data_IF_036339060777
#
_entry.id   IF_036339060777
#
_cell.length_a   1.000
_cell.length_b   1.000
_cell.length_c   1.000
_cell.angle_alpha   90.00
_cell.angle_beta   90.00
_cell.angle_gamma   90.00
#
_symmetry.space_group_name_H-M   'P 1'
#
loop_
_entity.id
_entity.type
_entity.pdbx_description
1 polymer ?
#
# COMPACT_ATOMS: atom_id res chain seq x y z
N UNK A 1 -25.28 -0.13 -14.52
CA UNK A 1 -25.09 1.08 -15.39
C UNK A 1 -23.62 1.47 -14.07
N UNK A 2 -22.52 0.81 -14.26
CA UNK A 2 -20.96 1.74 -13.30
C UNK A 2 -20.97 2.47 -13.78
N UNK A 3 -21.36 4.29 -13.31
CA UNK A 3 -20.99 5.41 -13.47
C UNK A 3 -19.52 5.15 -13.02
N UNK A 4 -18.71 5.85 -14.00
CA UNK A 4 -17.39 5.99 -13.57
C UNK A 4 -17.37 7.33 -12.72
N UNK A 5 -17.03 7.55 -11.45
CA UNK A 5 -16.67 8.49 -10.50
C UNK A 5 -15.57 9.32 -11.40
N UNK A 6 -16.44 10.28 -11.78
CA UNK A 6 -15.10 11.17 -12.63
C UNK A 6 -15.20 12.15 -11.24
N UNK A 7 -14.84 12.01 -10.30
CA UNK A 7 -15.05 13.35 -9.13
C UNK A 7 -13.78 13.87 -8.64
N UNK A 8 -13.10 13.35 -8.84
CA UNK A 8 -11.04 13.61 -8.30
C UNK A 8 -10.02 13.40 -9.89
N UNK A 9 -10.14 14.06 -10.61
CA UNK A 9 -9.38 14.10 -11.84
C UNK A 9 -8.15 15.06 -11.44
N UNK A 10 -7.48 14.34 -10.82
CA UNK A 10 -6.08 14.01 -10.78
C UNK A 10 -5.52 14.67 -12.19
N UNK A 11 -4.78 15.63 -12.86
CA UNK A 11 -4.08 15.73 -14.03
C UNK A 11 -3.33 14.79 -14.48
N UNK A 12 -3.23 14.42 -15.59
CA UNK A 12 -2.44 13.36 -16.17
C UNK A 12 -0.97 13.60 -15.81
N UNK A 13 -0.57 15.22 -15.97
CA UNK A 13 0.73 15.46 -15.29
C UNK A 13 1.01 15.04 -14.02
N UNK A 14 -0.14 14.67 -12.77
CA UNK A 14 -0.06 14.77 -11.55
C UNK A 14 0.03 13.31 -11.74
N UNK A 15 -0.63 12.57 -12.23
CA UNK A 15 -0.65 11.11 -11.85
C UNK A 15 0.90 10.33 -12.52
N UNK A 16 1.33 11.17 -13.97
CA UNK A 16 2.50 10.67 -14.25
C UNK A 16 3.44 10.51 -13.60
N UNK A 17 3.30 12.18 -12.98
CA UNK A 17 4.72 12.32 -11.59
C UNK A 17 4.74 11.50 -10.80
N UNK A 18 3.70 11.62 -10.02
CA UNK A 18 3.32 9.99 -8.82
C UNK A 18 3.70 9.25 -9.11
N UNK A 19 3.07 8.51 -10.18
CA UNK A 19 3.79 6.84 -10.41
C UNK A 19 4.89 6.56 -10.87
N UNK A 20 5.78 7.94 -11.26
CA UNK A 20 7.20 8.23 -11.56
C UNK A 20 8.16 8.13 -10.38
N UNK A 21 7.34 9.07 -9.23
CA UNK A 21 8.25 9.02 -8.36
C UNK A 21 7.74 8.34 -6.74
N UNK A 22 6.63 7.64 -6.94
CA UNK A 22 6.45 6.18 -5.75
C UNK A 22 5.29 5.15 -6.36
N UNK A 23 5.62 4.97 -7.36
CA UNK A 23 5.88 3.47 -8.29
C UNK A 23 4.22 2.78 -8.44
N UNK A 24 3.10 3.73 -8.06
CA UNK A 24 1.57 3.69 -8.10
C UNK A 24 1.16 4.23 -9.26
N UNK A 25 -0.06 3.55 -9.92
CA UNK A 25 -0.91 4.14 -10.15
C UNK A 25 -2.19 5.24 -9.87
N UNK A 26 -2.19 6.45 -9.78
CA UNK A 26 -3.92 7.40 -8.57
C UNK A 26 -5.23 6.83 -9.62
N UNK A 27 -5.39 5.39 -9.87
CA UNK A 27 -6.63 5.29 -9.96
C UNK A 27 -8.04 4.33 -9.51
N UNK A 28 -7.02 4.32 -7.81
CA UNK A 28 -8.38 3.70 -6.90
C UNK A 28 -8.81 4.24 -5.31
N UNK A 29 -9.81 4.68 -5.00
CA UNK A 29 -10.07 5.38 -4.50
C UNK A 29 -9.81 4.82 -3.25
N UNK A 30 -9.09 3.55 -2.52
CA UNK A 30 -9.29 2.23 -1.71
C UNK A 30 -7.84 3.23 -1.21
N UNK A 31 -6.80 3.70 -1.19
CA UNK A 31 -5.51 3.96 -1.09
C UNK A 31 -5.75 5.51 -0.45
N UNK A 32 -4.67 5.60 0.77
CA UNK A 32 -5.02 6.34 1.66
C UNK A 32 -4.60 7.77 1.30
N UNK A 33 -3.82 8.03 0.38
CA UNK A 33 -3.59 9.14 -0.43
C UNK A 33 -4.77 10.04 -0.71
N UNK A 34 -5.73 9.39 -1.66
CA UNK A 34 -7.16 9.92 -1.88
C UNK A 34 -7.98 10.41 -0.32
N UNK A 35 -7.51 9.44 0.71
CA UNK A 35 -8.34 9.51 2.02
C UNK A 35 -7.79 10.82 2.95
N UNK A 36 -6.64 10.70 2.54
CA UNK A 36 -5.37 11.98 3.11
C UNK A 36 -5.29 13.53 2.73
N UNK A 37 -6.10 13.63 1.60
CA UNK A 37 -6.01 15.09 0.73
C UNK A 37 -7.63 15.40 1.72
N UNK A 38 -7.27 16.74 2.04
CA UNK A 38 -8.74 17.37 2.32
C UNK A 38 -9.51 18.01 1.26
N UNK A 39 -10.62 17.61 1.46
CA UNK A 39 -11.81 18.18 0.77
C UNK A 39 -11.24 20.24 0.71
N UNK A 40 -11.31 20.60 -1.08
CA UNK A 40 -10.77 21.67 -0.67
C UNK A 40 -11.05 22.95 0.55
N UNK A 41 -12.89 22.70 0.49
CA UNK A 41 -13.09 23.50 2.21
C UNK A 41 -12.72 22.84 3.32
N UNK A 42 -12.01 22.25 3.99
CA UNK A 42 -11.47 21.47 4.96
C UNK A 42 -10.50 22.23 5.58
N UNK A 43 -10.18 23.53 5.64
CA UNK A 43 -8.42 23.88 6.45
C UNK A 43 -8.74 23.44 7.85
N UNK A 44 -9.05 22.46 8.14
CA UNK A 44 -9.36 21.77 9.18
C UNK A 44 -8.95 20.42 9.91
N UNK A 45 -8.58 19.94 8.33
CA UNK A 45 -9.04 18.03 8.28
C UNK A 45 -7.61 17.65 9.04
N UNK A 46 -5.93 17.98 9.06
CA UNK A 46 -5.25 17.81 9.93
C UNK A 46 -5.39 18.37 11.25
N UNK A 47 -5.70 19.25 11.55
CA UNK A 47 -5.73 19.53 13.54
C UNK A 47 -5.61 18.69 14.26
N UNK A 48 -4.48 18.70 15.11
CA UNK A 48 -4.08 17.86 16.36
C UNK A 48 -3.71 16.04 15.68
N UNK A 49 -3.27 15.91 14.47
CA UNK A 49 -2.40 14.86 13.94
C UNK A 49 -1.31 15.05 14.31
N UNK A 50 -0.69 14.16 14.93
CA UNK A 50 0.32 13.83 15.54
C UNK A 50 1.47 13.25 14.79
N UNK A 51 1.20 11.67 14.38
CA UNK A 51 2.07 10.96 13.92
C UNK A 51 0.79 9.90 12.92
N UNK A 52 1.66 9.58 11.94
CA UNK A 52 1.22 8.58 10.99
C UNK A 52 1.39 7.08 11.12
N UNK A 53 0.83 6.36 11.15
CA UNK A 53 0.95 4.59 11.34
C UNK A 53 0.30 4.01 10.17
N UNK A 54 0.30 3.22 9.54
CA UNK A 54 -0.64 2.06 9.23
C UNK A 54 -1.03 1.09 10.16
N UNK A 55 -2.13 0.38 9.84
CA UNK A 55 -3.06 -0.35 10.80
C UNK A 55 -1.74 -1.55 11.36
N UNK A 56 -1.03 -1.85 10.31
CA UNK A 56 -0.20 -2.83 11.26
C UNK A 56 0.44 -2.12 12.37
N UNK A 57 1.61 -0.70 11.63
CA UNK A 57 1.99 -0.52 12.54
C UNK A 57 1.68 0.42 14.02
N UNK A 58 -0.01 0.20 13.76
CA UNK A 58 -0.39 0.94 14.83
C UNK A 58 -0.06 -0.01 15.88
N UNK A 59 -0.68 -1.26 15.78
CA UNK A 59 -0.97 -2.55 16.74
C UNK A 59 1.01 -2.80 17.25
N UNK A 60 1.95 -2.34 16.38
CA UNK A 60 3.35 -2.37 16.56
C UNK A 60 3.82 -1.62 17.93
N UNK A 61 3.41 -0.24 17.51
CA UNK A 61 2.85 0.66 18.49
C UNK A 61 2.54 0.86 19.68
N UNK A 62 1.45 0.20 19.60
CA UNK A 62 0.71 -0.29 21.14
C UNK A 62 1.18 -1.67 21.97
N UNK A 63 2.26 -2.22 21.38
CA UNK A 63 3.11 -3.34 21.86
C UNK A 63 4.33 -2.89 22.62
N UNK A 64 4.44 -1.82 21.49
CA UNK A 64 6.20 -1.39 21.93
C UNK A 64 6.22 0.44 22.34
N UNK A 65 5.37 0.98 22.11
CA UNK A 65 5.27 2.54 22.80
C UNK A 65 6.28 3.27 21.77
N UNK A 66 6.76 2.43 20.28
CA UNK A 66 7.53 2.62 19.17
C UNK A 66 7.05 3.01 18.35
N UNK A 67 7.36 4.10 17.22
CA UNK A 67 6.65 4.34 15.99
C UNK A 67 7.48 4.35 15.10
N UNK A 68 7.78 3.85 13.93
CA UNK A 68 7.86 3.47 12.80
C UNK A 68 6.95 2.95 11.90
N UNK A 69 7.30 3.08 10.47
CA UNK A 69 6.31 2.44 9.29
C UNK A 69 7.21 1.17 8.64
N UNK A 70 6.48 0.02 8.97
CA UNK A 70 6.89 -0.72 7.98
C UNK A 70 7.11 -0.25 6.12
N UNK A 71 8.20 -0.87 5.77
CA UNK A 71 8.88 -0.41 4.17
C UNK A 71 7.42 -1.25 3.44
N UNK A 72 7.20 -2.54 3.69
CA UNK A 72 6.47 -2.85 2.67
C UNK A 72 4.73 -2.63 2.94
N UNK A 73 4.60 -2.09 3.91
CA UNK A 73 3.51 -1.35 4.07
C UNK A 73 3.05 -0.14 4.00
N UNK A 74 4.64 0.56 3.84
CA UNK A 74 4.73 2.07 3.66
C UNK A 74 4.84 2.12 1.55
N UNK A 75 5.30 1.33 1.26
CA UNK A 75 4.70 1.45 -0.16
C UNK A 75 3.53 1.24 -0.88
N UNK A 76 2.61 1.17 -0.35
CA UNK A 76 1.09 0.81 -0.60
C UNK A 76 0.03 2.32 0.09
N UNK A 77 0.87 3.06 -0.06
CA UNK A 77 0.55 4.45 0.52
C UNK A 77 0.72 5.23 -0.47
N UNK A 78 1.67 5.31 -1.61
CA UNK A 78 1.91 6.18 -2.46
C UNK A 78 2.28 7.59 -2.03
N UNK A 79 3.13 7.29 -1.40
CA UNK A 79 3.72 8.49 -0.25
C UNK A 79 5.18 7.94 0.03
N UNK A 80 5.94 6.95 -0.54
CA UNK A 80 7.26 6.79 -0.42
C UNK A 80 8.24 6.56 -1.70
N UNK A 81 9.22 7.15 -1.51
CA UNK A 81 9.90 7.59 -2.76
C UNK A 81 11.18 6.91 -2.82
N UNK A 82 11.04 5.91 -3.54
CA UNK A 82 12.55 4.79 -3.31
C UNK A 82 13.90 4.77 -4.15
N UNK A 83 14.30 6.02 -5.14
CA UNK A 83 15.21 6.43 -5.32
C UNK A 83 15.32 7.20 -4.21
N UNK A 84 14.99 7.97 -2.79
CA UNK A 84 15.22 8.31 -1.80
C UNK A 84 15.43 7.33 -0.71
N UNK A 85 14.67 5.90 -0.93
CA UNK A 85 14.52 5.48 0.16
C UNK A 85 13.72 5.66 1.43
N UNK A 86 12.98 6.59 1.30
CA UNK A 86 12.00 7.29 2.16
C UNK A 86 10.83 7.98 1.69
N UNK A 87 9.97 8.58 3.03
CA UNK A 87 8.89 9.35 2.42
C UNK A 87 8.96 10.53 1.43
N UNK A 88 7.96 10.68 0.36
CA UNK A 88 8.03 11.62 -0.52
C UNK A 88 7.34 12.80 0.09
N UNK A 89 8.19 12.99 0.95
CA UNK A 89 7.56 14.56 1.17
C UNK A 89 7.69 15.80 0.54
N UNK A 90 7.87 15.74 -0.73
CA UNK A 90 7.85 16.59 -2.16
C UNK A 90 6.51 16.62 -2.61
N UNK A 91 6.27 15.15 -2.47
CA UNK A 91 4.29 15.07 -2.96
C UNK A 91 3.71 15.13 -1.74
N UNK A 92 3.98 15.38 -1.21
CA UNK A 92 3.34 15.37 0.51
C UNK A 92 3.10 17.15 0.54
N UNK A 93 3.94 17.81 0.09
CA UNK A 93 3.83 19.00 0.03
C UNK A 93 2.86 19.84 -0.75
N UNK A 94 3.52 18.99 -2.45
CA UNK A 94 2.29 19.53 -2.72
C UNK A 94 1.05 19.23 -2.26
N UNK A 95 0.64 18.20 -2.02
CA UNK A 95 -0.78 17.86 -1.49
C UNK A 95 -0.93 18.48 -0.22
N UNK A 96 -0.18 19.19 0.00
CA UNK A 96 -0.54 20.26 1.81
C UNK A 96 -0.76 19.11 2.96
N UNK A 97 -0.07 17.79 2.91
CA UNK A 97 0.05 17.08 3.90
C UNK A 97 1.62 17.17 4.75
N UNK A 98 1.07 17.20 5.80
CA UNK A 98 2.46 17.56 7.15
C UNK A 98 3.50 16.64 7.33
N UNK A 99 4.62 17.28 6.91
CA UNK A 99 5.69 16.33 6.63
C UNK A 99 6.25 15.73 8.25
N UNK A 100 5.76 16.51 9.22
CA UNK A 100 6.41 16.17 10.62
C UNK A 100 5.45 14.84 11.50
N UNK A 101 4.71 14.37 10.64
CA UNK A 101 3.75 13.09 11.35
C UNK A 101 4.29 11.91 10.92
N UNK A 102 5.22 11.54 9.77
CA UNK A 102 5.58 10.49 9.30
C UNK A 102 6.72 10.01 10.31
N UNK A 103 6.77 8.76 10.72
CA UNK A 103 8.08 8.68 11.00
C UNK A 103 8.78 7.35 10.63
N UNK A 104 10.36 7.01 11.03
CA UNK A 104 10.99 6.39 10.44
C UNK A 104 10.38 5.16 9.84
N UNK A 105 11.59 4.96 8.27
CA UNK A 105 10.77 3.80 8.03
C UNK A 105 11.55 2.55 8.21
N UNK A 106 11.29 1.48 8.34
CA UNK A 106 11.86 0.11 8.83
C UNK A 106 11.59 -0.77 7.67
N UNK A 107 12.83 -1.69 7.80
CA UNK A 107 12.68 -2.99 6.76
C UNK A 107 12.17 -4.26 7.51
N UNK A 108 11.45 -4.85 7.14
CA UNK A 108 10.55 -6.22 7.63
C UNK A 108 11.79 -7.12 8.42
N UNK A 109 11.46 -7.11 9.29
CA UNK A 109 12.94 -8.13 9.99
C UNK A 109 13.57 -7.15 11.36
N UNK A 110 13.16 -5.89 11.07
CA UNK A 110 13.76 -5.01 12.42
C UNK A 110 13.14 -5.00 13.53
N UNK A 111 14.52 -5.45 14.86
CA UNK A 111 13.54 -5.63 15.82
C UNK A 111 13.59 -4.01 16.28
N UNK A 112 12.10 -3.54 16.33
CA UNK A 112 11.35 -2.29 16.90
C UNK A 112 11.46 -1.88 18.34
N UNK A 113 11.54 -2.89 19.36
CA UNK A 113 11.21 -2.60 20.90
C UNK A 113 10.92 -4.26 21.38
N UNK A 114 9.92 -3.90 22.32
CA UNK A 114 9.52 -5.04 23.40
C UNK A 114 8.35 -5.51 23.56
N UNK A 115 7.54 -6.52 23.98
CA UNK A 115 6.37 -6.53 24.96
C UNK A 115 6.22 -7.62 25.87
N UNK A 116 6.27 -7.51 26.93
CA UNK A 116 6.61 -8.09 27.98
C UNK A 116 8.25 -9.08 27.96
N UNK A 117 9.19 -8.26 27.84
CA UNK A 117 10.56 -8.75 27.41
C UNK A 117 10.68 -9.70 26.11
N UNK A 118 9.60 -9.67 25.47
CA UNK A 118 9.34 -10.53 24.21
C UNK A 118 9.85 -9.24 23.33
N UNK A 119 11.27 -9.50 22.60
CA UNK A 119 11.15 -9.30 20.95
C UNK A 119 10.41 -8.97 19.74
N UNK A 120 9.72 -7.74 19.50
CA UNK A 120 8.71 -7.15 18.75
C UNK A 120 9.82 -6.96 17.09
N UNK A 121 9.20 -7.87 16.37
CA UNK A 121 10.26 -8.26 14.91
C UNK A 121 9.11 -7.77 14.15
N UNK A 122 8.65 -6.70 13.44
CA UNK A 122 7.74 -6.41 12.54
C UNK A 122 7.99 -7.60 10.72
N UNK A 123 7.12 -8.46 10.64
CA UNK A 123 7.38 -9.10 9.27
C UNK A 123 7.44 -8.31 8.31
N UNK A 124 7.26 -8.60 7.12
CA UNK A 124 6.23 -8.20 5.59
C UNK A 124 5.08 -7.54 6.19
N UNK A 125 4.59 -6.23 6.63
CA UNK A 125 3.51 -6.03 7.43
C UNK A 125 2.28 -5.85 6.32
N UNK A 126 2.32 -5.88 5.34
CA UNK A 126 1.74 -5.64 4.21
C UNK A 126 1.56 -7.66 3.87
N UNK A 127 -0.19 -7.71 3.79
CA UNK A 127 -0.44 -9.47 4.08
C UNK A 127 -0.28 -10.25 2.64
N UNK A 128 -0.14 -9.39 1.70
CA UNK A 128 0.25 -9.69 0.58
C UNK A 128 1.59 -10.37 0.08
N UNK A 129 2.78 -9.01 1.37
CA UNK A 129 3.94 -9.30 0.98
C UNK A 129 4.24 -10.48 1.78
N UNK A 130 3.77 -10.34 2.89
CA UNK A 130 4.07 -12.03 3.92
C UNK A 130 3.74 -13.17 2.71
N UNK A 131 2.52 -13.10 2.13
CA UNK A 131 2.14 -14.21 1.35
C UNK A 131 2.82 -14.64 0.68
N UNK A 132 3.81 -13.10 -0.19
CA UNK A 132 4.66 -13.97 -1.59
C UNK A 132 5.53 -14.38 -0.85
N UNK A 133 6.54 -13.98 0.64
CA UNK A 133 7.26 -14.38 1.36
C UNK A 133 7.33 -16.27 1.67
N UNK A 134 6.10 -16.25 1.36
CA UNK A 134 5.78 -18.13 1.38
C UNK A 134 5.86 -19.00 0.09
N UNK A 135 6.28 -17.85 -0.86
CA UNK A 135 6.02 -18.52 -2.38
C UNK A 135 7.20 -19.56 -1.78
N UNK A 136 6.71 -21.23 -2.25
CA UNK A 136 8.16 -21.96 -1.99
C UNK A 136 8.96 -22.29 -3.28
N UNK A 137 9.38 -21.39 -3.93
CA UNK A 137 10.32 -21.05 -4.97
C UNK A 137 11.80 -20.25 -4.58
N UNK A 138 13.24 -20.86 -5.00
CA UNK A 138 14.14 -20.55 -4.55
C UNK A 138 14.72 -19.50 -5.69
N UNK A 139 13.62 -19.53 -7.00
CA UNK A 139 13.94 -18.36 -8.00
C UNK A 139 13.16 -17.35 -8.26
N UNK A 140 12.87 -16.54 -9.04
CA UNK A 140 12.14 -15.40 -9.02
C UNK A 140 11.64 -15.60 -10.33
N UNK A 141 11.78 -16.75 -11.26
CA UNK A 141 11.07 -17.02 -12.30
C UNK A 141 9.69 -17.87 -11.95
N UNK A 142 8.92 -17.52 -11.59
CA UNK A 142 7.64 -17.50 -10.97
C UNK A 142 6.71 -16.42 -10.81
N UNK A 143 5.38 -16.40 -11.21
CA UNK A 143 4.20 -15.84 -10.81
C UNK A 143 3.60 -16.21 -9.54
N UNK A 144 2.99 -15.73 -9.08
CA UNK A 144 2.27 -15.57 -7.60
C UNK A 144 0.53 -15.14 -7.69
N UNK A 145 0.24 -15.93 -7.37
CA UNK A 145 -1.29 -15.25 -7.45
C UNK A 145 -2.11 -15.34 -5.51
N UNK A 146 -1.48 -14.26 -5.49
CA UNK A 146 -2.21 -14.07 -4.26
C UNK A 146 -4.14 -14.20 -3.85
N UNK A 147 -4.29 -15.14 -3.53
CA UNK A 147 -5.95 -15.27 -3.99
C UNK A 147 -7.04 -15.18 -2.75
N UNK A 148 -7.73 -14.10 -2.23
CA UNK A 148 -8.67 -13.85 -1.29
C UNK A 148 -9.74 -13.06 -1.87
N UNK A 149 -10.42 -12.01 -0.63
CA UNK A 149 -11.29 -11.23 -1.52
C UNK A 149 -11.01 -10.01 -2.75
N UNK A 150 -9.30 -10.06 -2.55
CA UNK A 150 -9.15 -9.70 -3.71
C UNK A 150 -8.45 -10.68 -4.56
N UNK A 151 -7.56 -10.58 -5.54
CA UNK A 151 -6.38 -11.33 -5.95
C UNK A 151 -5.56 -10.78 -6.56
N UNK A 152 -4.46 -11.13 -6.44
CA UNK A 152 -3.49 -10.18 -6.84
C UNK A 152 -2.22 -11.17 -7.65
N UNK A 153 -2.18 -10.64 -8.84
CA UNK A 153 -1.29 -11.36 -9.93
C UNK A 153 0.11 -10.34 -10.19
N UNK A 154 1.01 -11.20 -9.86
CA UNK A 154 2.53 -10.27 -10.36
C UNK A 154 3.43 -11.59 -10.17
N UNK A 155 4.82 -11.11 -10.21
CA UNK A 155 6.07 -11.13 -9.99
C UNK A 155 7.25 -10.26 -9.28
N UNK A 156 8.12 -11.32 -8.30
CA UNK A 156 8.83 -10.81 -7.93
C UNK A 156 10.02 -10.56 -9.07
N UNK A 157 10.55 -8.97 -8.73
CA UNK A 157 11.71 -8.03 -9.21
C UNK A 157 12.69 -7.58 -8.60
N UNK A 158 13.97 -7.61 -8.71
CA UNK A 158 14.98 -7.00 -8.32
C UNK A 158 15.15 -5.22 -8.78
N UNK A 159 14.55 -4.95 -9.81
CA UNK A 159 14.48 -3.81 -10.10
C UNK A 159 12.97 -3.17 -10.85
N UNK A 160 12.39 -2.03 -11.05
CA UNK A 160 11.73 -1.81 -11.09
C UNK A 160 10.98 -0.87 -12.30
N UNK A 161 9.87 -1.29 -12.40
CA UNK A 161 9.33 -1.30 -13.86
C UNK A 161 8.51 -0.02 -14.00
N UNK A 162 9.04 0.97 -14.07
CA UNK A 162 8.88 2.65 -14.26
C UNK A 162 8.67 2.85 -15.91
N UNK A 163 7.77 2.58 -16.46
CA UNK A 163 7.79 3.01 -17.81
C UNK A 163 5.78 3.03 -18.54
N UNK A 164 5.75 3.89 -19.63
CA UNK A 164 4.73 4.47 -19.77
C UNK A 164 3.19 3.03 -20.32
N UNK A 165 4.31 1.81 -20.53
CA UNK A 165 3.35 0.35 -20.65
C UNK A 165 2.77 0.38 -19.13
N UNK A 166 3.66 -0.11 -18.33
CA UNK A 166 2.99 -0.11 -16.43
C UNK A 166 1.75 0.93 -16.10
N UNK A 167 2.37 2.09 -16.70
CA UNK A 167 1.32 2.61 -16.00
C UNK A 167 -0.08 2.65 -17.06
N UNK A 168 0.07 2.40 -18.46
CA UNK A 168 -1.31 2.08 -19.01
C UNK A 168 -1.67 0.96 -19.05
N UNK A 169 -1.04 -0.27 -18.65
CA UNK A 169 -1.45 -1.72 -18.07
C UNK A 169 -1.94 -1.70 -16.58
N UNK A 170 -1.91 -0.61 -15.66
CA UNK A 170 -2.15 -0.06 -14.93
C UNK A 170 -1.85 -1.25 -13.47
N UNK A 171 -0.60 -1.55 -13.64
CA UNK A 171 0.88 -2.47 -13.06
C UNK A 171 1.06 -1.58 -11.95
N UNK A 172 0.87 -2.08 -11.06
CA UNK A 172 2.11 -1.23 -9.72
C UNK A 172 2.95 -1.80 -9.03
N UNK A 173 4.53 -1.37 -8.68
CA UNK A 173 5.36 -1.80 -7.94
C UNK A 173 5.38 -1.64 -6.73
N UNK A 174 5.37 -2.68 -5.70
CA UNK A 174 4.82 -2.58 -4.16
C UNK A 174 6.56 -2.98 -3.49
N UNK A 175 6.50 -2.60 -2.63
CA UNK A 175 7.87 -3.32 -1.66
C UNK A 175 7.59 -4.85 -1.35
N UNK A 176 8.81 -5.45 -1.55
CA UNK A 176 9.08 -6.82 -1.19
C UNK A 176 10.26 -7.05 -0.30
N UNK A 177 10.14 -8.29 0.38
CA UNK A 177 11.23 -8.59 1.45
C UNK A 177 12.54 -8.60 0.76
N UNK A 178 13.55 -8.31 1.40
CA UNK A 178 14.82 -9.08 1.38
C UNK A 178 15.39 -7.65 0.31
N UNK A 179 14.56 -6.80 -0.06
CA UNK A 179 14.50 -5.85 -1.28
C UNK A 179 13.94 -5.25 -2.44
N UNK A 180 13.43 -7.02 -2.63
CA UNK A 180 12.86 -7.09 -3.87
C UNK A 180 11.23 -6.22 -3.80
N UNK A 181 11.34 -5.85 -5.03
CA UNK A 181 9.41 -5.25 -5.52
C UNK A 181 8.43 -6.24 -6.01
N UNK A 182 7.44 -6.01 -5.74
CA UNK A 182 6.38 -6.91 -6.23
C UNK A 182 5.61 -6.32 -7.49
N UNK A 183 6.19 -6.71 -8.21
CA UNK A 183 5.10 -6.26 -9.80
C UNK A 183 3.85 -6.95 -10.25
N UNK A 184 2.80 -5.97 -9.82
CA UNK A 184 1.51 -6.42 -9.79
C UNK A 184 0.41 -5.96 -10.53
N UNK A 185 -0.44 -6.74 -10.35
CA UNK A 185 -2.31 -6.10 -10.74
C UNK A 185 -3.44 -6.73 -9.88
N UNK A 186 -3.83 -5.87 -9.06
CA UNK A 186 -5.09 -5.98 -8.66
C UNK A 186 -6.46 -6.54 -9.35
N UNK A 187 -6.67 -7.79 -8.72
CA UNK A 187 -7.98 -8.31 -9.78
C UNK A 187 -9.10 -8.48 -8.52
N UNK A 188 -10.39 -8.43 -9.24
CA UNK A 188 -11.72 -8.34 -8.37
C UNK A 188 -11.83 -9.60 -7.22
N UNK A 189 -11.00 -11.03 -7.72
CA UNK A 189 -10.73 -11.70 -7.04
C UNK A 189 -12.19 -12.43 -6.51
N UNK A 190 -11.99 -13.35 -5.10
CA UNK A 190 -13.06 -13.50 -4.83
C UNK A 190 -14.65 -12.67 -4.48
N UNK A 191 -14.14 -11.71 -4.24
CA UNK A 191 -15.57 -10.86 -3.48
C UNK A 191 -17.01 -10.89 -3.86
N UNK A 192 -16.62 -10.85 -5.57
CA UNK A 192 -18.74 -11.20 -6.35
C UNK A 192 -18.62 -12.29 -5.85
N UNK A 193 -18.15 -13.57 -5.62
CA UNK A 193 -18.58 -14.95 -5.17
C UNK A 193 -19.05 -14.58 -3.64
N UNK A 194 -18.24 -14.01 -2.97
CA UNK A 194 -18.72 -13.64 -1.41
C UNK A 194 -20.03 -12.84 -1.25
N UNK A 195 -19.97 -11.97 -2.20
CA UNK A 195 -21.30 -11.45 -2.37
C UNK A 195 -22.43 -11.95 -2.85
N UNK A 196 -22.49 -12.89 -3.60
CA UNK A 196 -23.71 -13.53 -4.48
C UNK A 196 -23.90 -14.90 -3.00
N UNK A 197 -22.96 -15.04 -2.37
CA UNK A 197 -23.31 -16.16 -1.43
C UNK A 197 -23.78 -15.73 -0.51
N UNK A 198 -23.79 -14.69 0.08
CA UNK A 198 -23.99 -13.47 1.09
C UNK A 198 -25.34 -13.30 1.07
N UNK A 199 -25.71 -13.01 -0.43
CA UNK A 199 -26.95 -12.25 -0.66
C UNK A 199 -28.35 -13.66 -0.89
N UNK A 200 -27.73 -14.84 -1.49
CA UNK A 200 -28.61 -15.92 -1.75
C UNK A 200 -28.76 -16.49 -0.02
N UNK A 201 -27.93 -16.94 0.73
CA UNK A 201 -28.06 -16.66 1.97
C UNK A 201 -29.45 -15.99 2.84
N UNK A 202 -29.43 -14.28 2.51
CA UNK A 202 -29.95 -13.55 3.03
C UNK A 202 -31.54 -13.80 2.24
N UNK A 203 -31.82 -14.37 0.93
CA UNK A 203 -33.29 -14.82 0.05
C UNK A 203 -33.55 -15.75 0.77
N UNK A 204 -32.55 -16.72 1.60
CA UNK A 204 -33.27 -18.24 2.12
C UNK A 204 -33.28 -18.95 0.65
N UNK A 205 -32.09 -18.96 0.18
CA UNK A 205 -31.34 -20.02 -1.27
C UNK A 205 -30.14 -20.31 -0.94
N UNK A 206 -29.93 -21.88 -1.29
CA UNK A 206 -28.49 -22.38 -0.52
C UNK A 206 -27.58 -21.41 -1.38
#
# INVERSE_FOLDING_TARGET
MLRRNDGMGFSAGLQKNTFCKNWEPIHFTQWPLPACIPGKDEESGFRGLRYFLTIADLFNYWLTGNKSCEYTHVTTQQLYNPNKQDWDFETMEALGIPDKIFPDVLKPGTKIGNYQKIPVIPPACHDTASAVVSVPSNTRDSAFLSSGTWSLLGIELDELILNDQALEANLTNEGGYGGTNRFLQNIAGLWLVQQSVKTWAEEGTP
#
